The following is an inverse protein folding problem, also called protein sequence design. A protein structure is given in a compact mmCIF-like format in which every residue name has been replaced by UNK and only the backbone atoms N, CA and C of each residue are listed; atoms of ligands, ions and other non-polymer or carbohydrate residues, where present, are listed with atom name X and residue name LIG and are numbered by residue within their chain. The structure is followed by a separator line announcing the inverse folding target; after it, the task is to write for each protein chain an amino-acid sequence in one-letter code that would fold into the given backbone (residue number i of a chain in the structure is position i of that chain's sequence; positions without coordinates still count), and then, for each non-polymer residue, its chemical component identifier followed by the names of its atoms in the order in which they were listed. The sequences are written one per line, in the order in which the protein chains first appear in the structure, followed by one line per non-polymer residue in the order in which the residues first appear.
data_IF_343304221581
#
_entry.id   IF_343304221581
#
_cell.length_a   1.000
_cell.length_b   1.000
_cell.length_c   1.000
_cell.angle_alpha   90.00
_cell.angle_beta   90.00
_cell.angle_gamma   90.00
#
_symmetry.space_group_name_H-M   'P 1'
#
loop_
_entity.id
_entity.type
_entity.pdbx_description
1 polymer ?
#
# COMPACT_ATOMS: atom_id res chain seq x y z
N UNK A 1 -0.59 -1.30 -35.46
CA UNK A 1 0.38 -2.36 -34.69
C UNK A 1 0.26 -2.43 -32.91
N UNK A 2 -0.95 -2.61 -32.22
CA UNK A 2 -0.53 -4.34 -31.42
C UNK A 2 0.19 -4.65 -30.84
N UNK A 3 0.70 -4.13 -29.60
CA UNK A 3 -0.23 -5.41 -29.07
C UNK A 3 -1.21 -5.06 -27.19
N UNK A 4 -1.84 -6.30 -27.43
CA UNK A 4 -2.61 -6.26 -26.09
C UNK A 4 -2.06 -7.64 -25.47
N UNK A 5 -1.60 -7.81 -24.69
CA UNK A 5 -1.50 -9.32 -24.25
C UNK A 5 -2.55 -9.67 -22.95
N UNK A 6 -3.35 -10.10 -23.24
CA UNK A 6 -4.45 -11.04 -22.04
C UNK A 6 -3.60 -12.42 -21.40
N UNK A 7 -3.72 -12.17 -20.10
CA UNK A 7 -2.93 -14.28 -19.82
C UNK A 7 -4.05 -14.28 -19.43
N UNK A 8 -4.83 -15.14 -20.03
CA UNK A 8 -6.20 -16.25 -19.57
C UNK A 8 -5.60 -17.19 -18.32
N UNK A 9 -6.82 -17.34 -17.34
CA UNK A 9 -6.78 -18.58 -16.43
C UNK A 9 -7.06 -19.98 -17.12
N UNK A 10 -5.91 -20.86 -16.15
CA UNK A 10 -5.94 -22.01 -16.87
C UNK A 10 -6.24 -23.12 -15.60
N UNK A 11 -7.00 -23.76 -15.18
CA UNK A 11 -7.67 -24.39 -14.56
C UNK A 11 -7.48 -25.87 -15.33
N UNK A 12 -6.15 -26.46 -14.16
CA UNK A 12 -6.11 -28.12 -14.41
C UNK A 12 -6.18 -28.86 -13.79
N UNK A 13 -7.22 -29.38 -13.78
CA UNK A 13 -7.75 -30.86 -12.66
C UNK A 13 -7.71 -31.88 -13.42
N UNK A 14 -6.47 -32.62 -12.53
CA UNK A 14 -6.14 -34.02 -13.06
C UNK A 14 -6.51 -35.18 -11.94
N UNK A 15 -6.91 -36.32 -11.97
CA UNK A 15 -7.34 -37.05 -11.10
C UNK A 15 -6.80 -38.77 -10.96
N UNK A 16 -6.56 -39.01 -10.06
CA UNK A 16 -6.60 -40.89 -9.50
C UNK A 16 -5.64 -41.51 -8.74
N UNK A 17 -6.01 -41.46 -7.59
CA UNK A 17 -6.38 -42.67 -6.53
C UNK A 17 -4.68 -43.90 -6.94
N UNK A 18 -3.95 -44.00 -5.31
CA UNK A 18 -4.23 -44.95 -4.47
C UNK A 18 -3.26 -46.06 -4.61
N UNK A 19 -2.18 -45.99 -3.61
CA UNK A 19 -1.38 -47.19 -2.87
C UNK A 19 -1.31 -46.47 -1.52
N UNK A 20 -1.49 -47.39 -0.70
CA UNK A 20 -0.68 -47.08 0.89
C UNK A 20 0.63 -48.29 1.56
N UNK A 21 1.81 -47.73 2.08
CA UNK A 21 1.98 -48.27 3.19
C UNK A 21 3.30 -48.20 3.58
N UNK A 22 3.28 -47.60 4.41
CA UNK A 22 4.53 -47.81 5.83
C UNK A 22 5.20 -46.36 5.60
N UNK A 23 5.17 -45.66 6.57
CA UNK A 23 6.40 -45.01 7.41
C UNK A 23 6.51 -43.79 7.68
N UNK A 24 6.07 -42.71 8.03
CA UNK A 24 6.67 -41.43 9.16
C UNK A 24 7.84 -41.35 8.65
N UNK A 25 7.80 -40.33 7.76
CA UNK A 25 8.96 -38.99 8.35
C UNK A 25 7.89 -38.07 8.25
N UNK A 26 7.37 -37.54 9.04
CA UNK A 26 6.50 -36.33 9.36
C UNK A 26 7.38 -35.07 8.92
N UNK A 27 7.22 -34.12 7.87
CA UNK A 27 8.28 -32.91 7.71
C UNK A 27 8.13 -32.20 8.73
N UNK A 28 9.40 -31.56 8.91
CA UNK A 28 9.70 -30.92 10.23
C UNK A 28 8.39 -29.76 9.84
N UNK A 29 7.67 -29.51 11.60
CA UNK A 29 6.41 -28.20 10.93
C UNK A 29 7.06 -27.26 10.80
N UNK A 30 6.49 -26.28 9.92
CA UNK A 30 7.22 -25.20 10.37
C UNK A 30 7.16 -24.35 11.56
N UNK A 31 7.64 -23.92 12.31
CA UNK A 31 7.84 -23.60 13.45
C UNK A 31 6.90 -22.32 13.42
N UNK A 32 6.04 -23.19 14.44
CA UNK A 32 5.05 -22.10 14.86
C UNK A 32 5.36 -21.08 15.61
N UNK A 33 6.00 -20.05 15.86
CA UNK A 33 6.14 -18.93 16.34
C UNK A 33 7.64 -18.72 16.34
N UNK A 34 7.04 -17.28 15.26
CA UNK A 34 8.18 -15.96 15.16
C UNK A 34 6.67 -15.01 15.78
N UNK A 35 6.90 -14.36 17.38
CA UNK A 35 6.31 -13.42 17.28
C UNK A 35 7.11 -12.58 16.20
N UNK A 36 6.12 -11.92 15.27
CA UNK A 36 6.94 -10.55 14.20
C UNK A 36 6.83 -9.90 15.47
N UNK A 37 7.85 -9.16 15.17
CA UNK A 37 8.34 -8.40 15.71
C UNK A 37 7.41 -7.32 15.97
N UNK A 38 6.86 -6.34 17.45
CA UNK A 38 6.42 -5.98 17.90
C UNK A 38 6.59 -4.60 17.27
N UNK A 39 5.36 -4.41 16.46
CA UNK A 39 5.47 -2.83 15.78
C UNK A 39 4.57 -1.64 17.31
N UNK A 40 5.80 -1.32 17.70
CA UNK A 40 5.58 -0.50 18.78
C UNK A 40 4.77 0.96 18.13
N UNK A 41 3.71 1.15 19.00
CA UNK A 41 2.55 1.92 18.49
C UNK A 41 2.63 3.48 17.40
N UNK A 42 3.91 3.53 16.52
CA UNK A 42 4.62 4.35 15.85
C UNK A 42 5.20 4.16 14.87
N UNK A 43 5.22 2.92 14.40
CA UNK A 43 5.66 2.32 12.86
C UNK A 43 5.01 3.07 11.97
N UNK A 44 5.57 3.59 11.07
CA UNK A 44 5.00 3.81 9.66
C UNK A 44 3.92 3.20 9.19
N UNK A 45 2.32 3.02 9.53
CA UNK A 45 1.37 2.15 8.97
C UNK A 45 1.87 1.82 7.41
N UNK A 46 1.51 0.07 7.46
CA UNK A 46 1.73 -0.11 5.75
C UNK A 46 0.85 0.79 5.13
N UNK A 47 1.20 1.35 4.12
CA UNK A 47 0.39 2.71 3.20
C UNK A 47 -0.93 2.19 2.84
N UNK A 48 -1.14 0.77 2.69
CA UNK A 48 -2.69 0.78 2.73
C UNK A 48 -3.40 1.01 3.91
N UNK A 49 -3.20 0.54 5.08
CA UNK A 49 -4.00 1.11 5.91
C UNK A 49 -4.22 2.17 6.23
N UNK A 50 -3.04 3.35 6.30
CA UNK A 50 -3.19 4.47 6.26
C UNK A 50 -4.29 5.58 5.58
N UNK A 51 -4.51 4.67 4.39
CA UNK A 51 -5.48 5.09 3.58
C UNK A 51 -6.90 4.57 3.93
N UNK A 52 -6.86 3.17 4.30
CA UNK A 52 -8.33 2.61 4.66
C UNK A 52 -9.00 3.58 6.39
N UNK A 53 -8.13 3.96 7.01
CA UNK A 53 -8.25 4.69 7.81
C UNK A 53 -8.73 5.85 7.26
N UNK A 54 -7.75 6.79 6.23
CA UNK A 54 -8.38 8.04 6.19
C UNK A 54 -9.69 8.04 5.26
N UNK A 55 -9.91 6.42 4.36
CA UNK A 55 -11.23 6.63 4.04
C UNK A 55 -12.54 6.27 5.02
N UNK A 56 -12.44 5.73 5.82
CA UNK A 56 -13.22 5.74 7.05
C UNK A 56 -13.13 6.75 7.59
N UNK A 57 -11.98 7.76 8.47
CA UNK A 57 -12.13 8.89 9.01
C UNK A 57 -13.13 10.17 7.78
N UNK A 58 -12.96 9.98 6.57
CA UNK A 58 -13.82 10.87 5.87
C UNK A 58 -15.41 10.46 5.77
N UNK A 59 -15.44 9.30 6.01
CA UNK A 59 -16.66 8.95 5.42
C UNK A 59 -16.60 8.66 4.17
N UNK A 60 -16.09 7.84 3.08
CA UNK A 60 -15.77 8.03 1.84
C UNK A 60 -17.31 6.37 1.40
N UNK A 61 -18.21 7.03 0.48
CA UNK A 61 -18.67 6.24 0.01
C UNK A 61 -18.12 4.89 -0.79
N UNK A 62 -18.85 4.15 -1.35
CA UNK A 62 -18.09 2.93 -1.74
C UNK A 62 -17.25 3.50 -3.31
N UNK A 63 -17.95 4.31 -4.42
CA UNK A 63 -17.60 4.58 -5.23
C UNK A 63 -16.00 5.55 -5.06
N UNK A 64 -16.36 6.69 -3.97
CA UNK A 64 -15.30 7.43 -3.45
C UNK A 64 -13.92 6.64 -3.43
N UNK A 65 -14.46 5.41 -2.45
CA UNK A 65 -13.40 4.75 -2.30
C UNK A 65 -12.35 3.95 -3.23
N UNK A 66 -13.85 3.24 -4.62
CA UNK A 66 -13.05 2.54 -5.38
C UNK A 66 -12.03 3.50 -6.31
N UNK A 67 -12.56 4.49 -6.63
CA UNK A 67 -11.68 6.04 -7.13
C UNK A 67 -10.50 6.18 -6.49
N UNK A 68 -10.53 6.24 -5.30
CA UNK A 68 -9.47 6.47 -4.36
C UNK A 68 -8.12 5.37 -4.26
N UNK A 69 -9.02 3.76 -4.18
CA UNK A 69 -7.67 2.52 -4.63
C UNK A 69 -7.52 2.76 -5.96
N UNK A 70 -7.90 3.26 -7.29
CA UNK A 70 -7.44 3.15 -8.08
C UNK A 70 -6.50 4.17 -8.26
N UNK A 71 -6.73 5.40 -7.72
CA UNK A 71 -5.54 6.42 -8.11
C UNK A 71 -4.43 6.01 -7.26
N UNK A 72 -4.42 5.40 -5.52
CA UNK A 72 -3.20 4.84 -5.36
C UNK A 72 -2.73 3.39 -5.98
N UNK A 73 -3.29 2.83 -6.81
CA UNK A 73 -2.58 2.08 -7.63
C UNK A 73 -1.63 2.37 -8.54
N UNK A 74 -2.80 3.61 -9.32
CA UNK A 74 -1.35 4.22 -10.09
C UNK A 74 -0.50 5.17 -10.02
N UNK A 75 -0.50 5.67 -8.67
CA UNK A 75 0.58 6.11 -7.29
C UNK A 75 1.56 4.96 -7.47
N UNK A 76 1.56 4.36 -6.94
CA UNK A 76 2.24 3.00 -6.85
C UNK A 76 2.88 2.50 -7.78
N UNK A 77 2.36 2.45 -9.32
CA UNK A 77 2.87 1.86 -9.91
C UNK A 77 3.89 2.66 -10.38
N UNK A 78 3.66 4.19 -10.14
CA UNK A 78 4.43 5.06 -10.91
C UNK A 78 5.95 5.43 -9.90
N UNK A 79 5.12 5.28 -8.77
CA UNK A 79 6.65 5.15 -7.82
C UNK A 79 7.69 3.83 -7.76
N UNK A 80 6.77 2.53 -8.15
CA UNK A 80 7.50 1.66 -8.23
C UNK A 80 8.83 1.79 -10.08
N UNK A 81 8.04 2.20 -10.59
CA UNK A 81 9.20 2.55 -11.90
C UNK A 81 9.95 3.47 -11.56
N UNK A 82 9.71 4.55 -10.67
CA UNK A 82 10.71 5.71 -10.57
C UNK A 82 12.03 4.99 -9.47
N UNK A 83 11.18 4.39 -8.59
CA UNK A 83 12.27 3.46 -7.60
C UNK A 83 13.38 2.27 -8.87
N UNK A 84 12.67 1.78 -9.33
CA UNK A 84 13.51 0.96 -10.05
C UNK A 84 14.59 1.37 -11.34
N UNK A 85 13.88 2.55 -11.62
CA UNK A 85 15.21 3.09 -12.66
C UNK A 85 16.62 3.29 -12.15
N UNK A 86 17.64 2.78 -12.85
CA UNK A 86 18.70 2.17 -12.04
C UNK A 86 19.95 3.74 -12.88
N UNK A 87 19.28 4.40 -13.81
CA UNK A 87 19.70 5.40 -14.48
C UNK A 87 19.80 6.54 -13.47
N UNK A 88 18.50 6.95 -12.38
CA UNK A 88 18.20 7.71 -11.20
C UNK A 88 19.49 8.01 -10.17
N UNK A 89 19.87 9.18 -9.72
CA UNK A 89 20.75 9.41 -8.75
C UNK A 89 19.35 9.42 -7.67
N UNK A 90 19.53 8.66 -6.35
CA UNK A 90 18.80 8.38 -5.21
C UNK A 90 17.86 9.83 -4.68
N UNK A 91 18.95 11.10 -5.16
CA UNK A 91 18.22 12.08 -4.82
C UNK A 91 16.89 13.22 -5.86
N UNK A 92 17.28 12.44 -7.45
CA UNK A 92 16.84 12.97 -8.78
C UNK A 92 15.41 11.29 -8.33
N UNK A 93 15.76 10.29 -7.80
CA UNK A 93 14.54 9.49 -7.56
C UNK A 93 13.39 10.35 -6.62
N UNK A 94 13.90 10.73 -5.31
CA UNK A 94 13.02 11.40 -4.32
C UNK A 94 12.37 12.28 -4.97
N UNK A 95 12.99 13.39 -5.86
CA UNK A 95 12.62 14.34 -6.31
C UNK A 95 11.16 14.30 -7.41
N UNK A 96 11.96 13.32 -7.99
CA UNK A 96 10.58 12.70 -9.20
C UNK A 96 9.40 12.00 -8.35
N UNK A 97 9.38 11.49 -7.19
CA UNK A 97 8.58 10.30 -6.55
C UNK A 97 7.53 12.08 -5.77
N UNK A 98 8.15 13.03 -5.69
CA UNK A 98 7.70 14.66 -4.37
C UNK A 98 7.05 14.74 -5.94
N UNK A 99 7.14 15.08 -7.30
CA UNK A 99 6.82 15.83 -8.13
C UNK A 99 5.49 14.72 -8.57
N UNK A 100 5.70 13.48 -8.59
CA UNK A 100 4.81 12.49 -9.46
C UNK A 100 3.31 12.00 -8.12
N UNK A 101 3.76 12.38 -6.54
CA UNK A 101 2.68 12.26 -6.41
C UNK A 101 1.73 13.24 -6.04
N UNK A 102 2.23 14.67 -6.23
CA UNK A 102 1.49 15.61 -6.57
C UNK A 102 0.36 15.71 -7.53
N UNK A 103 0.17 15.23 -8.38
CA UNK A 103 -1.17 15.04 -9.44
C UNK A 103 -2.29 14.06 -8.79
N UNK A 104 -1.41 13.14 -8.03
CA UNK A 104 -2.41 11.92 -7.35
C UNK A 104 -2.96 12.53 -5.91
N UNK A 105 -2.36 13.51 -5.24
CA UNK A 105 -2.77 13.76 -4.37
C UNK A 105 -3.87 15.04 -4.89
N UNK A 106 -3.96 15.78 -6.28
CA UNK A 106 -4.59 16.38 -6.30
C UNK A 106 -6.15 15.91 -6.43
N UNK A 107 -5.92 14.89 -7.83
CA UNK A 107 -7.03 13.65 -8.02
C UNK A 107 -7.80 13.20 -6.48
N UNK A 108 -7.17 12.98 -5.59
CA UNK A 108 -7.81 12.07 -4.12
C UNK A 108 -8.61 13.54 -3.95
N UNK A 109 -8.54 14.56 -3.85
CA UNK A 109 -9.18 15.40 -3.69
C UNK A 109 -10.29 16.27 -4.47
N UNK A 110 -10.17 15.82 -5.63
CA UNK A 110 -11.51 16.40 -6.45
C UNK A 110 -12.34 15.10 -6.25
N UNK A 111 -12.08 13.67 -5.62
CA UNK A 111 -13.01 12.50 -5.29
C UNK A 111 -14.00 13.37 -3.97
N UNK A 112 -13.20 14.10 -3.18
CA UNK A 112 -14.06 14.43 -2.31
C UNK A 112 -15.06 15.61 -2.19
N UNK A 113 -16.01 15.54 -1.41
CA UNK A 113 -16.92 16.57 -1.19
C UNK A 113 -16.22 17.88 -0.63
N UNK A 114 -16.82 19.10 -0.48
CA UNK A 114 -16.38 19.98 0.48
C UNK A 114 -16.15 19.72 2.17
N UNK A 115 -17.19 18.65 2.63
CA UNK A 115 -17.39 18.93 3.75
C UNK A 115 -15.99 17.93 4.34
N UNK A 116 -15.82 16.58 3.36
CA UNK A 116 -14.46 15.61 3.35
C UNK A 116 -13.30 16.38 3.44
N UNK A 117 -13.44 17.29 2.04
CA UNK A 117 -12.19 18.11 2.16
C UNK A 117 -11.42 19.11 3.33
N UNK A 118 -12.74 19.49 3.95
CA UNK A 118 -12.48 20.45 5.06
C UNK A 118 -11.50 19.07 6.32
N UNK A 119 -11.91 18.31 6.64
CA UNK A 119 -11.73 17.13 7.64
C UNK A 119 -10.24 16.77 6.87
N UNK A 120 -10.11 16.56 5.46
CA UNK A 120 -8.82 15.60 4.70
C UNK A 120 -7.70 16.60 5.16
N UNK A 121 -8.26 18.24 5.02
CA UNK A 121 -7.13 19.36 4.87
C UNK A 121 -6.57 19.06 6.62
N UNK A 122 -7.82 19.44 7.82
CA UNK A 122 -7.58 19.25 8.84
C UNK A 122 -6.86 17.89 9.53
N UNK A 123 -6.96 16.78 8.84
CA UNK A 123 -6.11 15.84 8.96
C UNK A 123 -4.45 15.63 8.49
N UNK A 124 -4.20 16.17 7.81
CA UNK A 124 -3.07 16.30 7.00
C UNK A 124 -2.33 17.28 7.55
N UNK A 125 -2.99 18.76 8.26
CA UNK A 125 -2.24 19.82 9.45
C UNK A 125 -2.02 19.22 10.38
N UNK A 126 -2.73 18.16 11.46
CA UNK A 126 -2.37 17.46 12.47
C UNK A 126 -1.21 16.58 12.03
N UNK A 127 -1.33 16.01 10.84
CA UNK A 127 -0.45 14.92 10.93
C UNK A 127 1.06 15.57 10.39
N UNK A 128 1.32 16.53 10.01
CA UNK A 128 2.48 17.47 9.64
C UNK A 128 2.58 18.25 10.68
N UNK A 129 2.23 18.25 12.08
CA UNK A 129 2.56 18.76 13.16
C UNK A 129 3.09 17.35 14.11
N UNK A 130 3.39 16.44 13.86
CA UNK A 130 4.35 15.38 14.32
C UNK A 130 4.78 15.90 15.82
N UNK A 131 4.62 15.47 16.82
CA UNK A 131 4.86 15.73 18.35
C UNK A 131 6.41 16.36 17.89
N UNK A 132 6.41 17.71 18.28
CA UNK A 132 7.82 18.42 18.39
C UNK A 132 8.36 17.86 19.95
N UNK A 133 9.55 16.75 19.69
CA UNK A 133 10.55 16.25 20.38
C UNK A 133 11.32 17.33 21.10
N UNK A 134 10.61 17.83 22.08
CA UNK A 134 11.56 18.70 23.40
C UNK A 134 12.93 17.97 23.42
N UNK A 135 13.85 18.02 22.29
CA UNK A 135 15.31 17.47 22.72
C UNK A 135 15.71 19.17 23.77
N UNK A 136 14.85 18.84 24.81
CA UNK A 136 15.30 19.41 26.17
C UNK A 136 16.82 18.44 26.43
N UNK A 137 17.72 19.15 26.08
CA UNK A 137 19.42 18.85 26.02
C UNK A 137 19.28 19.19 27.25
N UNK A 138 20.18 17.88 28.02
CA UNK A 138 20.74 18.20 29.54
C UNK A 138 22.52 17.31 29.37
#
# INVERSE_FOLDING_TARGET
MKNILKLSIAFVGLILLGTPALRAEAPPAPPAGQPEHGRGPGGPGRPGQMMKRAAQELGLTADQQAKWQAINQQEKAAADAIMKDSTLAPEAKRSQLRAANKPFADQRRAVLNPEQLKKFDEMRKAGARGPKKDKKDK
#
